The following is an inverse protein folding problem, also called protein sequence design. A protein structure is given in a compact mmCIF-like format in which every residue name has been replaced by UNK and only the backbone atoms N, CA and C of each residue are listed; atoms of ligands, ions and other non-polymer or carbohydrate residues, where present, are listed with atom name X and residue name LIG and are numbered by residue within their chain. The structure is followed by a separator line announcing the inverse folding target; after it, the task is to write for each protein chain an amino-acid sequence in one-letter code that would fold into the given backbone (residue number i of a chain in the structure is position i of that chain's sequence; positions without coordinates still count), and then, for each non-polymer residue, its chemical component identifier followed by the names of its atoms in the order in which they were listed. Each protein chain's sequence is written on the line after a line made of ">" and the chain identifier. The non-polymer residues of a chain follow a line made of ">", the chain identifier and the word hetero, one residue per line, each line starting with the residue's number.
data_IF_245474133372
#
_entry.id   IF_245474133372
#
_cell.length_a   1.000
_cell.length_b   1.000
_cell.length_c   1.000
_cell.angle_alpha   90.00
_cell.angle_beta   90.00
_cell.angle_gamma   90.00
#
_symmetry.space_group_name_H-M   'P 1'
#
loop_
_entity.id
_entity.type
_entity.pdbx_description
1 polymer ?
#
# COMPACT_ATOMS: atom_id res chain seq x y z
N UNK A 1 2.16 -11.36 9.33
CA UNK A 1 0.60 -11.83 8.80
C UNK A 1 -0.28 -11.16 7.79
N UNK A 2 -0.40 -11.92 6.76
CA UNK A 2 -1.06 -11.82 5.95
C UNK A 2 -2.25 -10.55 5.64
N UNK A 3 -2.40 -9.75 6.80
CA UNK A 3 -3.03 -8.40 5.99
C UNK A 3 -2.80 -7.45 5.40
N UNK A 4 -1.62 -7.55 4.95
CA UNK A 4 -1.37 -6.26 3.82
C UNK A 4 -0.58 -7.23 3.33
N UNK A 5 -0.38 -7.96 2.74
CA UNK A 5 1.00 -8.33 1.83
C UNK A 5 0.63 -8.42 0.20
N UNK A 6 -1.27 -7.91 -0.01
CA UNK A 6 -1.21 -7.38 -1.45
C UNK A 6 -0.85 -5.98 -1.69
N UNK A 7 -0.52 -5.39 -0.65
CA UNK A 7 0.23 -3.55 -1.27
C UNK A 7 1.33 -3.41 -1.88
N UNK A 8 1.88 -4.42 -1.86
CA UNK A 8 3.02 -4.57 -3.28
C UNK A 8 3.37 -5.28 -4.44
N UNK A 9 2.26 -6.00 -4.79
CA UNK A 9 2.12 -6.79 -5.43
C UNK A 9 2.08 -6.56 -6.84
N UNK A 10 2.37 -5.32 -7.61
CA UNK A 10 2.19 -4.58 -8.63
C UNK A 10 3.63 -3.28 -8.73
N UNK A 11 4.26 -4.03 -7.47
CA UNK A 11 5.67 -3.31 -7.56
C UNK A 11 6.82 -4.36 -7.68
N UNK A 12 8.09 -4.04 -8.45
CA UNK A 12 9.26 -5.10 -8.74
C UNK A 12 9.54 -5.23 -7.24
N UNK A 13 9.97 -4.02 -6.52
CA UNK A 13 10.61 -3.91 -5.40
C UNK A 13 10.10 -2.39 -4.67
N UNK A 14 10.59 -2.10 -2.97
CA UNK A 14 10.49 -1.46 -2.37
C UNK A 14 10.83 -0.10 -2.70
N UNK A 15 12.19 0.32 -3.23
CA UNK A 15 12.72 1.54 -3.96
C UNK A 15 11.71 1.87 -5.07
N UNK A 16 10.79 0.63 -6.14
CA UNK A 16 9.53 1.10 -7.17
C UNK A 16 8.30 1.65 -6.68
N UNK A 17 8.21 1.11 -5.35
CA UNK A 17 6.85 1.69 -4.83
C UNK A 17 7.39 2.77 -4.19
N UNK A 18 8.42 3.25 -3.89
CA UNK A 18 8.76 4.70 -3.28
C UNK A 18 8.91 5.71 -4.68
N UNK A 19 9.00 5.11 -5.63
CA UNK A 19 9.46 5.83 -6.97
C UNK A 19 8.60 6.43 -7.52
N UNK A 20 7.37 5.29 -7.78
CA UNK A 20 6.09 5.66 -8.13
C UNK A 20 4.65 5.65 -7.36
N UNK A 21 4.62 5.23 -6.31
CA UNK A 21 3.56 5.14 -5.60
C UNK A 21 3.31 5.52 -4.22
N UNK A 22 2.86 6.07 -3.39
CA UNK A 22 2.73 6.30 -1.93
C UNK A 22 1.88 5.76 -1.31
N UNK A 23 1.56 5.58 -0.06
CA UNK A 23 0.91 4.89 1.18
C UNK A 23 1.44 5.39 2.30
N UNK A 24 -0.32 5.62 3.45
CA UNK A 24 -0.08 5.59 4.42
C UNK A 24 -0.76 4.76 5.66
N UNK A 25 -0.41 4.24 6.92
CA UNK A 25 -0.72 3.54 7.48
C UNK A 25 -1.02 4.27 8.71
N UNK A 26 -2.30 3.27 9.15
CA UNK A 26 -2.99 4.42 10.49
C UNK A 26 -2.51 3.00 11.73
N UNK A 27 -1.89 3.61 12.82
CA UNK A 27 -1.66 3.02 13.92
C UNK A 27 -2.26 2.72 15.22
N UNK A 28 -2.22 1.70 15.76
CA UNK A 28 -3.08 1.54 17.21
C UNK A 28 -1.74 0.64 18.17
N UNK A 29 -1.54 1.58 18.40
CA UNK A 29 -0.15 1.29 19.33
C UNK A 29 0.92 0.89 18.80
N UNK A 30 1.19 -0.49 18.79
CA UNK A 30 2.58 -1.04 17.90
C UNK A 30 2.14 -1.87 16.94
N UNK A 31 0.79 -2.25 16.60
CA UNK A 31 0.20 -2.98 15.62
C UNK A 31 -0.25 -1.73 14.49
N UNK A 32 -0.35 -1.87 13.61
CA UNK A 32 -0.84 -1.57 12.18
C UNK A 32 -2.20 -1.56 12.01
N UNK A 33 -3.61 -1.06 12.26
CA UNK A 33 -5.03 -1.24 12.51
C UNK A 33 -5.40 -0.84 10.92
N UNK A 34 -4.75 -0.01 10.10
CA UNK A 34 -5.42 0.17 8.66
C UNK A 34 -4.30 0.29 7.91
N UNK A 35 -4.21 0.38 6.83
CA UNK A 35 -3.68 0.64 5.71
C UNK A 35 -4.03 1.67 4.13
N UNK A 36 -3.81 2.09 3.39
CA UNK A 36 -4.10 2.83 2.29
C UNK A 36 -2.80 2.85 1.37
N UNK A 37 -2.56 2.18 0.39
CA UNK A 37 -1.50 2.42 -0.67
C UNK A 37 -1.92 2.52 -2.18
N UNK A 38 -1.18 2.88 -3.07
CA UNK A 38 -1.05 2.83 -4.41
C UNK A 38 -1.32 1.56 -4.67
N UNK A 39 -2.18 0.86 -5.23
CA UNK A 39 -2.48 -0.20 -5.56
C UNK A 39 -1.71 -0.66 -6.88
N UNK A 40 -2.45 0.30 -8.39
CA UNK A 40 -1.81 -0.50 -9.73
C UNK A 40 -1.62 1.33 -9.80
N UNK A 41 -0.53 1.83 -11.09
CA UNK A 41 -0.79 3.03 -11.53
C UNK A 41 -0.95 2.73 -13.23
N UNK A 42 -1.74 3.51 -13.69
CA UNK A 42 -2.37 3.96 -14.93
C UNK A 42 -1.71 5.49 -15.47
N UNK A 43 -2.12 5.47 -16.63
CA UNK A 43 -2.05 6.88 -17.52
C UNK A 43 -2.54 7.95 -17.03
N UNK A 44 -3.75 8.25 -16.42
CA UNK A 44 -4.19 8.56 -16.16
C UNK A 44 -5.05 8.97 -14.52
N UNK A 45 -4.29 7.77 -13.58
CA UNK A 45 -4.29 7.81 -12.20
C UNK A 45 -3.87 6.68 -11.49
N UNK A 46 -4.60 6.50 -10.17
CA UNK A 46 -4.08 5.38 -9.51
C UNK A 46 -5.21 4.07 -8.92
N UNK A 47 -5.11 3.15 -8.72
CA UNK A 47 -6.24 2.40 -8.06
C UNK A 47 -5.54 2.26 -6.42
N UNK A 48 -6.47 2.44 -5.75
CA UNK A 48 -5.89 2.66 -3.80
C UNK A 48 -6.71 1.19 -3.10
N UNK A 49 -5.47 0.51 -2.64
CA UNK A 49 -5.41 -0.88 -1.91
C UNK A 49 -6.07 -0.38 -0.37
N UNK A 50 -7.05 -0.51 -0.23
CA UNK A 50 -7.10 -0.27 1.48
C UNK A 50 -7.47 -1.90 2.36
N UNK A 51 -6.88 -1.98 3.44
CA UNK A 51 -6.74 -2.53 4.28
C UNK A 51 -7.55 -2.22 5.71
N UNK A 52 -8.17 -3.04 6.47
CA UNK A 52 -8.68 -2.34 7.58
C UNK A 52 -8.62 -3.69 8.68
N UNK A 53 -8.34 -3.35 10.14
CA UNK A 53 -8.53 -4.43 10.58
C UNK A 53 -9.30 -4.32 11.69
#
# INVERSE_FOLDING_TARGET
>A
SRFAEDHMVNFDSPEDFVARGFGFCLMHGDQIASVATTFAICSKGIEIQINTR
#
